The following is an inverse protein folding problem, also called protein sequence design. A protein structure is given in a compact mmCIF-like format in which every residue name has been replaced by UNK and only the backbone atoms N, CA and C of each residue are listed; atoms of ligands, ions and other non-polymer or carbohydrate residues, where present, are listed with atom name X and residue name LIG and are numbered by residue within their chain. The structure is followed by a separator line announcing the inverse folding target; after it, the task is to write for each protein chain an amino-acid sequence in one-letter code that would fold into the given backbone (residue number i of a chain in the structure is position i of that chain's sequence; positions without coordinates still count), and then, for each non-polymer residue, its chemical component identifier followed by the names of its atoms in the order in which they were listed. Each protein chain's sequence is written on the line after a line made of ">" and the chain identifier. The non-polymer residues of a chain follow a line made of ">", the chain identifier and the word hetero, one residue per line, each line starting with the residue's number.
data_IF_361829208579
#
_entry.id   IF_361829208579
#
_cell.length_a   1.000
_cell.length_b   1.000
_cell.length_c   1.000
_cell.angle_alpha   90.00
_cell.angle_beta   90.00
_cell.angle_gamma   90.00
#
_symmetry.space_group_name_H-M   'P 1'
#
loop_
_entity.id
_entity.type
_entity.pdbx_description
1 polymer ?
#
# COMPACT_ATOMS: atom_id res chain seq x y z
N UNK A 1 -13.09 22.41 2.77
CA UNK A 1 -13.04 20.78 3.52
C UNK A 1 -13.69 21.01 4.80
N UNK A 2 -14.83 20.06 5.24
CA UNK A 2 -15.12 20.69 6.59
C UNK A 2 -14.38 19.89 8.01
N UNK A 3 -13.75 20.72 8.66
CA UNK A 3 -13.34 20.32 9.93
C UNK A 3 -13.87 18.75 10.67
N UNK A 4 -13.10 17.55 9.99
CA UNK A 4 -13.98 16.55 10.84
C UNK A 4 -13.62 16.35 12.49
N UNK A 5 -14.51 15.99 13.01
CA UNK A 5 -14.82 15.63 14.21
C UNK A 5 -13.96 15.56 14.95
N UNK A 6 -12.99 16.27 15.88
CA UNK A 6 -11.71 16.04 16.93
C UNK A 6 -11.36 14.76 17.12
N UNK A 7 -12.74 14.30 17.61
CA UNK A 7 -12.67 12.94 18.28
C UNK A 7 -12.42 11.57 17.34
N UNK A 8 -12.23 11.71 16.28
CA UNK A 8 -12.10 10.39 15.30
C UNK A 8 -10.64 10.44 15.36
N UNK A 9 -9.73 9.19 15.35
CA UNK A 9 -8.56 8.33 15.25
C UNK A 9 -8.77 7.84 14.31
N UNK A 10 -7.73 8.21 13.00
CA UNK A 10 -7.24 7.36 12.33
C UNK A 10 -6.14 6.56 12.59
N UNK A 11 -6.01 5.14 12.57
CA UNK A 11 -4.54 4.40 12.72
C UNK A 11 -4.78 3.45 11.57
N UNK A 12 -3.21 3.33 11.11
CA UNK A 12 -2.35 2.47 9.90
C UNK A 12 -1.35 1.55 10.70
N UNK A 13 -0.94 0.62 10.04
CA UNK A 13 0.48 -0.41 9.89
C UNK A 13 1.36 0.05 8.98
N UNK A 14 2.57 0.74 8.65
CA UNK A 14 3.09 1.15 7.79
C UNK A 14 5.36 0.82 7.63
N UNK A 15 5.43 0.54 7.00
CA UNK A 15 6.86 1.01 6.71
C UNK A 15 7.35 2.29 6.29
N UNK A 16 6.14 3.38 5.75
CA UNK A 16 6.63 4.70 5.02
C UNK A 16 6.01 5.17 4.71
N UNK A 17 5.72 4.81 2.79
CA UNK A 17 4.89 6.11 2.24
C UNK A 17 3.19 6.40 2.81
N UNK A 18 2.66 5.24 2.92
CA UNK A 18 1.37 5.13 3.50
C UNK A 18 0.86 5.64 4.44
N UNK A 19 1.76 5.27 5.78
CA UNK A 19 1.43 6.55 6.66
C UNK A 19 1.71 7.53 6.47
N UNK A 20 2.83 8.19 5.99
CA UNK A 20 3.08 9.25 5.88
C UNK A 20 1.50 10.53 5.08
N UNK A 21 1.12 9.58 4.09
CA UNK A 21 0.09 9.98 3.47
C UNK A 21 -1.03 10.41 4.54
N UNK A 22 -1.51 8.78 5.36
CA UNK A 22 -2.30 8.92 6.41
C UNK A 22 -2.26 10.33 7.46
N UNK A 23 -1.10 10.24 7.87
CA UNK A 23 -0.85 11.40 8.64
C UNK A 23 -1.26 13.06 8.11
N UNK A 24 -0.51 12.93 6.66
CA UNK A 24 -0.74 14.22 6.06
C UNK A 24 -2.44 14.33 6.10
N UNK A 25 -2.95 13.47 5.32
CA UNK A 25 -5.08 13.36 5.28
C UNK A 25 -4.99 14.07 6.80
N UNK A 26 -4.92 13.49 7.97
CA UNK A 26 -5.32 13.14 9.26
C UNK A 26 -5.12 14.73 9.89
N UNK A 27 -3.83 14.86 9.45
CA UNK A 27 -3.71 16.23 9.96
C UNK A 27 -4.39 17.93 8.67
N UNK A 28 -4.48 17.43 7.78
CA UNK A 28 -5.34 18.50 6.86
C UNK A 28 -7.18 18.24 7.26
N UNK A 29 -7.27 16.90 7.52
CA UNK A 29 -8.71 17.16 8.16
C UNK A 29 -8.99 17.09 9.38
N UNK A 30 -7.96 17.58 10.37
CA UNK A 30 -8.02 17.87 11.78
C UNK A 30 -8.23 16.76 12.80
N UNK A 31 -8.04 15.50 11.99
CA UNK A 31 -8.04 14.24 12.88
C UNK A 31 -6.53 14.14 13.82
N UNK A 32 -6.88 13.00 14.30
CA UNK A 32 -5.79 12.53 15.49
C UNK A 32 -5.08 11.35 14.22
N UNK A 33 -4.06 10.89 14.64
CA UNK A 33 -3.52 9.75 14.07
C UNK A 33 -2.55 8.83 14.76
N UNK A 34 -2.33 7.75 14.59
CA UNK A 34 -1.83 6.93 15.14
C UNK A 34 -1.13 5.61 13.74
N UNK A 35 0.33 5.60 14.06
CA UNK A 35 0.92 5.10 13.39
C UNK A 35 1.66 3.89 13.77
N UNK A 36 1.45 2.58 13.48
CA UNK A 36 1.91 1.67 13.94
C UNK A 36 3.33 1.14 13.22
N UNK A 37 4.82 0.85 13.71
CA UNK A 37 5.81 0.61 13.33
C UNK A 37 6.06 -0.55 13.69
N UNK A 38 7.35 -1.26 12.71
CA UNK A 38 8.02 -2.57 13.26
C UNK A 38 9.33 -1.77 14.08
N UNK A 39 9.72 -2.22 14.59
CA UNK A 39 11.24 -2.05 15.19
C UNK A 39 12.25 -1.64 14.50
N UNK A 40 12.22 -2.45 13.17
CA UNK A 40 13.30 -2.21 12.31
C UNK A 40 13.38 -1.15 11.26
N UNK A 41 11.95 -0.23 11.75
CA UNK A 41 11.75 0.98 10.74
C UNK A 41 12.66 1.78 10.67
N UNK A 42 13.47 2.75 10.55
CA UNK A 42 14.23 3.59 10.91
C UNK A 42 13.67 4.54 11.40
N UNK A 43 14.88 5.86 12.08
CA UNK A 43 14.39 6.60 13.10
C UNK A 43 13.63 7.98 12.07
N UNK A 44 14.44 8.34 11.08
CA UNK A 44 14.20 9.01 9.89
C UNK A 44 12.88 9.31 9.45
N UNK A 45 12.56 8.06 8.98
CA UNK A 45 10.50 7.42 8.46
C UNK A 45 10.02 7.33 9.56
N UNK A 46 9.93 7.37 10.65
CA UNK A 46 9.31 7.49 12.47
C UNK A 46 9.23 9.05 12.42
N UNK A 47 10.62 9.97 12.15
CA UNK A 47 10.69 11.22 12.19
C UNK A 47 9.89 11.97 11.21
N UNK A 48 9.92 11.96 9.75
CA UNK A 48 9.13 12.38 8.89
C UNK A 48 7.14 11.80 9.00
N UNK A 49 7.10 11.05 9.52
CA UNK A 49 5.27 10.70 10.18
C UNK A 49 5.12 11.18 11.32
N UNK A 50 6.04 11.83 12.07
CA UNK A 50 6.06 12.42 13.27
C UNK A 50 5.45 13.99 13.12
N UNK A 51 6.57 14.22 12.25
CA UNK A 51 6.49 15.68 11.48
C UNK A 51 5.18 16.11 11.12
N UNK A 52 4.39 15.73 10.17
CA UNK A 52 2.98 15.50 9.86
C UNK A 52 1.83 15.24 11.16
N UNK A 53 2.38 15.56 12.44
CA UNK A 53 1.60 15.17 13.39
C UNK A 53 0.83 14.20 13.87
N UNK A 54 1.52 12.50 13.52
CA UNK A 54 1.09 11.44 13.96
C UNK A 54 1.75 10.86 15.20
N UNK A 55 1.32 10.35 15.83
CA UNK A 55 1.88 9.59 17.02
C UNK A 55 2.35 8.28 16.56
N UNK A 56 3.66 8.11 16.54
CA UNK A 56 4.02 7.18 15.95
C UNK A 56 4.61 6.38 16.64
N UNK A 57 4.15 4.88 16.94
CA UNK A 57 4.38 3.44 17.83
C UNK A 57 5.29 2.41 17.11
N UNK A 58 6.37 2.47 18.36
CA UNK A 58 6.95 0.63 17.56
C UNK A 58 7.01 -0.10 17.78
N UNK A 59 6.66 -1.10 17.29
CA UNK A 59 6.22 -2.52 17.84
C UNK A 59 7.32 -3.45 17.43
N UNK A 60 7.80 -4.24 18.46
CA UNK A 60 8.78 -4.86 18.43
C UNK A 60 8.21 -6.48 17.68
N UNK A 61 9.00 -6.75 16.69
CA UNK A 61 8.98 -7.37 15.55
C UNK A 61 9.20 -7.25 14.00
N UNK A 62 8.14 -7.37 13.38
CA UNK A 62 8.18 -7.02 12.27
C UNK A 62 7.06 -6.66 11.55
N UNK A 63 6.41 -6.33 10.61
CA UNK A 63 5.39 -5.51 9.84
C UNK A 63 4.45 -6.29 10.60
N UNK A 64 4.16 -7.77 10.23
CA UNK A 64 2.99 -7.97 10.77
C UNK A 64 2.82 -8.13 12.48
N UNK A 65 3.53 -7.96 12.74
CA UNK A 65 3.49 -7.33 14.51
C UNK A 65 2.79 -6.19 14.81
N UNK A 66 3.13 -5.47 13.81
CA UNK A 66 2.75 -3.98 13.55
C UNK A 66 1.35 -3.91 13.68
N UNK A 67 1.00 -4.69 12.13
CA UNK A 67 -0.37 -4.80 11.74
C UNK A 67 -0.94 -5.44 12.74
N UNK A 68 -0.89 -6.33 13.08
CA UNK A 68 -1.88 -7.19 14.35
C UNK A 68 -1.95 -6.04 15.80
N UNK A 69 -0.96 -5.16 16.35
CA UNK A 69 -1.04 -4.12 17.21
C UNK A 69 -2.27 -3.22 16.84
N UNK A 70 -1.72 -2.84 15.65
CA UNK A 70 -2.71 -1.35 14.64
C UNK A 70 -3.96 -1.88 15.01
N UNK A 71 -4.63 -3.33 14.78
CA UNK A 71 -5.76 -3.69 14.43
C UNK A 71 -6.36 -3.99 16.08
N UNK A 72 -5.78 -4.60 16.95
CA UNK A 72 -5.89 -4.57 18.07
C UNK A 72 -6.70 -3.31 18.85
N UNK A 73 -5.59 -2.34 18.91
CA UNK A 73 -5.51 -1.25 19.39
C UNK A 73 -6.86 -0.80 19.06
N UNK A 74 -6.28 -1.00 17.23
CA UNK A 74 -8.30 0.47 16.94
C UNK A 74 -9.30 -0.25 17.35
N UNK A 75 -9.45 -1.46 17.45
CA UNK A 75 -11.28 -2.29 17.98
C UNK A 75 -10.93 -2.36 19.64
N UNK A 76 -9.89 -1.93 19.94
CA UNK A 76 -10.23 -1.88 21.71
C UNK A 76 -10.55 -0.09 21.67
N UNK A 77 -10.37 0.68 20.97
CA UNK A 77 -10.35 2.10 21.16
C UNK A 77 -11.03 2.59 19.91
N UNK A 78 -12.05 1.69 19.31
CA UNK A 78 -12.83 2.20 18.55
C UNK A 78 -11.77 3.28 17.38
N UNK A 79 -10.83 3.23 17.09
CA UNK A 79 -10.23 3.59 16.24
C UNK A 79 -10.69 3.64 14.56
N UNK A 80 -10.93 4.30 13.56
CA UNK A 80 -10.73 4.02 12.18
C UNK A 80 -9.30 3.16 11.48
N UNK A 81 -9.44 2.10 11.10
CA UNK A 81 -8.28 1.38 9.99
C UNK A 81 -8.12 2.22 9.14
N UNK A 82 -7.24 2.72 8.30
CA UNK A 82 -7.35 3.07 7.21
C UNK A 82 -5.50 2.89 6.68
N UNK A 83 -6.28 1.65 6.16
CA UNK A 83 -5.20 0.61 5.92
C UNK A 83 -5.03 0.17 4.15
N UNK A 84 -3.70 0.07 3.76
CA UNK A 84 -3.38 -0.08 2.27
C UNK A 84 -3.70 -1.44 1.69
N UNK A 85 -3.46 -2.45 2.42
CA UNK A 85 -3.33 -4.02 2.62
C UNK A 85 -4.94 -4.22 2.67
N UNK A 86 -5.26 -4.90 1.66
CA UNK A 86 -7.00 -5.76 1.69
C UNK A 86 -7.31 -7.01 2.60
N UNK A 87 -7.61 -7.90 3.33
CA UNK A 87 -8.10 -8.75 3.56
C UNK A 87 -9.58 -8.99 3.77
N UNK A 88 -9.59 -10.37 4.03
CA UNK A 88 -10.97 -10.58 3.99
C UNK A 88 -12.01 -9.65 5.23
N UNK A 89 -13.15 -9.29 5.07
CA UNK A 89 -13.90 -7.49 5.30
C UNK A 89 -13.46 -6.86 5.63
N UNK A 90 -12.15 -6.44 5.33
CA UNK A 90 -11.49 -5.22 5.00
C UNK A 90 -10.95 -4.35 3.52
N UNK A 91 -12.10 -4.54 2.52
CA UNK A 91 -11.67 -4.07 1.32
C UNK A 91 -12.12 -2.47 0.90
N UNK A 92 -13.08 -2.42 1.35
CA UNK A 92 -13.57 -1.02 0.95
C UNK A 92 -11.90 0.25 0.71
N UNK A 93 -11.96 0.52 2.05
CA UNK A 93 -10.79 1.34 2.71
C UNK A 93 -9.29 1.32 1.53
N UNK A 94 -8.92 0.08 1.36
CA UNK A 94 -7.67 -0.44 0.38
C UNK A 94 -8.48 -0.23 -0.96
N UNK A 95 -9.20 0.02 -1.33
CA UNK A 95 -10.16 0.60 -3.05
C UNK A 95 -10.20 1.99 -3.18
N UNK A 96 -10.17 2.03 -1.63
CA UNK A 96 -9.93 3.93 -1.87
C UNK A 96 -8.53 4.60 -1.99
N UNK A 97 -7.89 3.78 -1.49
CA UNK A 97 -6.23 3.86 -1.52
C UNK A 97 -5.58 3.71 -3.17
N UNK A 98 -6.05 2.81 -3.77
CA UNK A 98 -5.48 2.35 -4.75
C UNK A 98 -6.45 3.19 -6.15
N UNK A 99 -7.89 3.50 -5.82
CA UNK A 99 -8.00 4.57 -6.24
C UNK A 99 -7.51 5.72 -6.54
N UNK A 100 -6.36 6.31 -5.31
CA UNK A 100 -6.00 7.51 -5.04
C UNK A 100 -4.85 7.33 -6.11
N UNK A 101 -4.52 5.81 -6.00
CA UNK A 101 -2.73 5.59 -7.21
C UNK A 101 -3.23 6.10 -8.72
N UNK A 102 -4.35 6.26 -8.75
CA UNK A 102 -5.03 6.02 -10.43
C UNK A 102 -5.20 7.93 -10.92
N UNK A 103 -4.43 8.55 -9.93
CA UNK A 103 -4.61 10.31 -10.04
C UNK A 103 -2.77 10.35 -10.70
N UNK A 104 -1.99 9.45 -10.21
CA UNK A 104 -0.33 9.28 -10.53
C UNK A 104 -0.17 9.00 -11.91
N UNK A 105 -1.57 7.35 -12.47
CA UNK A 105 -1.44 7.41 -13.93
C UNK A 105 -1.81 8.12 -14.79
N UNK A 106 -2.87 8.81 -14.17
CA UNK A 106 -3.69 10.32 -15.07
C UNK A 106 -2.56 11.01 -15.26
N UNK A 107 -1.79 11.51 -14.54
CA UNK A 107 -0.62 12.55 -14.23
C UNK A 107 0.51 11.92 -15.41
N UNK A 108 0.97 10.79 -15.21
CA UNK A 108 2.15 10.01 -16.59
C UNK A 108 1.19 10.69 -17.72
N UNK A 109 0.29 10.03 -18.06
CA UNK A 109 -0.80 10.18 -19.41
C UNK A 109 -0.70 11.05 -19.87
N UNK A 110 -1.17 12.32 -18.97
CA UNK A 110 -1.07 13.97 -19.59
C UNK A 110 0.44 14.41 -19.62
N UNK A 111 2.03 13.69 -19.09
CA UNK A 111 3.08 13.90 -19.45
C UNK A 111 3.40 13.35 -20.47
N UNK A 112 3.14 11.94 -21.42
CA UNK A 112 3.37 11.11 -22.00
C UNK A 112 2.46 11.49 -23.21
N UNK A 113 3.53 10.62 -24.61
CA UNK A 113 3.15 10.72 -26.19
C UNK A 113 2.59 9.19 -25.98
N UNK A 114 1.02 8.92 -25.67
CA UNK A 114 0.45 7.68 -25.43
C UNK A 114 0.75 6.61 -26.92
N UNK A 115 1.26 7.38 -28.14
CA UNK A 115 1.03 6.54 -29.26
C UNK A 115 2.63 5.38 -29.36
N UNK A 116 3.60 5.72 -28.09
CA UNK A 116 4.61 5.22 -28.15
C UNK A 116 5.49 4.00 -26.93
N UNK A 117 4.07 3.87 -26.05
CA UNK A 117 4.47 3.24 -25.05
C UNK A 117 4.51 1.82 -25.70
N UNK A 118 5.30 0.57 -25.25
CA UNK A 118 5.46 -0.43 -25.74
C UNK A 118 5.18 -1.44 -24.18
N UNK A 119 6.36 -1.04 -22.75
CA UNK A 119 6.26 -1.42 -22.24
C UNK A 119 5.55 -0.87 -20.82
N UNK A 120 5.41 -0.93 -19.81
CA UNK A 120 5.14 -0.30 -18.28
C UNK A 120 5.67 -1.40 -17.37
N UNK A 121 6.46 -0.79 -16.40
CA UNK A 121 7.55 -2.09 -15.48
C UNK A 121 7.35 -1.09 -14.02
N UNK A 122 6.49 -1.72 -13.56
CA UNK A 122 5.73 -1.61 -12.43
C UNK A 122 6.38 -2.58 -10.38
N UNK A 123 6.90 -1.95 -9.92
CA UNK A 123 7.22 -2.41 -8.34
C UNK A 123 6.21 -3.06 -8.07
N UNK A 124 5.97 -4.19 -7.34
CA UNK A 124 5.07 -4.32 -6.63
C UNK A 124 5.66 -5.25 -4.83
N UNK A 125 4.59 -4.95 -3.97
CA UNK A 125 5.03 -5.27 -2.43
C UNK A 125 3.89 -6.21 -2.40
N UNK A 126 2.83 -5.62 -1.82
CA UNK A 126 1.20 -6.50 -1.66
C UNK A 126 0.56 -6.40 -2.96
N UNK A 127 0.76 -5.43 -3.93
CA UNK A 127 0.54 -5.31 -5.19
C UNK A 127 -0.33 -3.79 -5.64
N UNK A 128 -0.76 -3.28 -4.52
CA UNK A 128 -1.78 -2.22 -4.55
C UNK A 128 -1.44 -1.19 -5.28
N UNK A 129 -0.49 -0.52 -5.67
CA UNK A 129 0.20 0.56 -6.46
C UNK A 129 0.30 -0.36 -7.64
N UNK A 130 0.77 -1.27 -8.31
CA UNK A 130 0.92 -1.97 -9.41
C UNK A 130 -0.50 -2.43 -10.02
N UNK A 131 -1.00 -3.01 -9.27
CA UNK A 131 -2.58 -2.92 -10.00
C UNK A 131 -3.72 -1.57 -9.85
N UNK A 132 -3.69 -0.86 -9.11
CA UNK A 132 -4.28 0.53 -9.50
C UNK A 132 -3.65 1.14 -10.94
N UNK A 133 -1.98 1.02 -11.22
CA UNK A 133 -1.59 1.61 -12.64
C UNK A 133 -2.14 0.74 -13.65
N UNK A 134 -1.91 -0.45 -13.29
CA UNK A 134 -2.63 -1.29 -14.54
C UNK A 134 -4.48 -1.26 -14.91
N UNK A 135 -4.75 -0.59 -14.25
CA UNK A 135 -6.11 -0.59 -14.14
C UNK A 135 -6.30 0.84 -14.76
N UNK A 136 -5.35 1.81 -14.21
CA UNK A 136 -5.39 3.47 -15.28
C UNK A 136 -5.20 3.36 -16.37
N UNK A 137 -4.09 2.22 -16.62
CA UNK A 137 -3.64 1.96 -18.03
C UNK A 137 -5.05 1.48 -18.84
N UNK A 138 -5.55 0.47 -18.38
CA UNK A 138 -7.22 -0.09 -19.60
C UNK A 138 -8.25 0.96 -18.76
N UNK A 139 -7.81 2.21 -18.04
CA UNK A 139 -8.78 3.31 -18.49
C UNK A 139 -8.74 4.23 -19.49
N UNK A 140 -7.35 4.80 -19.77
CA UNK A 140 -6.80 5.90 -20.52
C UNK A 140 -6.18 5.55 -21.38
N UNK A 141 -5.62 4.58 -21.54
CA UNK A 141 -4.67 4.19 -23.36
C UNK A 141 -5.63 3.33 -23.83
N UNK A 142 -5.83 3.30 -25.24
CA UNK A 142 -5.94 2.65 -25.88
C UNK A 142 -5.57 1.54 -26.87
N UNK A 143 -4.13 1.31 -26.16
CA UNK A 143 -3.38 0.23 -27.24
C UNK A 143 -2.58 -0.11 -25.75
N UNK A 144 -3.05 -0.90 -24.97
CA UNK A 144 -2.44 -1.83 -23.74
C UNK A 144 -0.92 -2.24 -24.15
N UNK A 145 -0.50 -1.43 -22.99
CA UNK A 145 1.29 -1.90 -23.06
C UNK A 145 1.40 -2.97 -22.62
N UNK A 146 2.87 -3.99 -22.52
CA UNK A 146 3.12 -5.41 -21.75
C UNK A 146 3.52 -4.53 -20.43
N UNK A 147 2.80 -5.13 -19.56
CA UNK A 147 2.85 -4.89 -17.80
C UNK A 147 3.67 -5.77 -17.25
N UNK A 148 4.62 -5.19 -16.80
CA UNK A 148 6.28 -5.88 -16.46
C UNK A 148 5.96 -5.74 -14.77
N UNK A 149 5.63 -6.61 -14.01
CA UNK A 149 6.09 -6.09 -12.27
C UNK A 149 7.51 -7.36 -11.74
N UNK A 150 7.74 -6.15 -10.89
CA UNK A 150 9.10 -6.62 -10.18
C UNK A 150 9.01 -6.56 -8.80
N UNK A 151 9.25 -7.84 -8.50
CA UNK A 151 9.91 -7.78 -7.22
C UNK A 151 10.94 -8.06 -6.54
N UNK A 152 11.39 -8.17 -5.32
CA UNK A 152 12.75 -8.54 -4.77
C UNK A 152 12.75 -10.45 -4.94
N UNK A 153 13.93 -11.09 -5.13
CA UNK A 153 13.49 -12.19 -5.04
C UNK A 153 13.43 -12.84 -3.94
N UNK A 154 13.76 -12.45 -2.63
CA UNK A 154 13.34 -12.76 -1.10
C UNK A 154 12.12 -12.53 -1.05
N UNK A 155 11.19 -11.58 -1.81
CA UNK A 155 9.83 -11.27 -1.40
C UNK A 155 8.75 -11.58 -2.70
N UNK A 156 8.95 -12.02 -3.53
CA UNK A 156 8.45 -12.16 -4.98
C UNK A 156 6.93 -12.89 -4.75
N UNK A 157 6.08 -12.71 -4.16
CA UNK A 157 4.57 -13.00 -3.71
C UNK A 157 3.77 -13.33 -4.78
N UNK A 158 3.76 -12.19 -5.37
CA UNK A 158 2.70 -11.48 -6.75
C UNK A 158 3.40 -12.93 -7.75
N UNK A 159 4.60 -13.02 -8.18
CA UNK A 159 4.76 -13.91 -9.17
C UNK A 159 4.99 -15.41 -9.22
N UNK A 160 4.82 -15.86 -7.16
CA UNK A 160 3.98 -17.04 -6.80
C UNK A 160 2.99 -17.20 -6.59
N UNK A 161 2.13 -16.31 -6.87
CA UNK A 161 1.17 -16.46 -6.74
C UNK A 161 -0.12 -16.25 -8.34
N UNK A 162 0.96 -15.68 -9.11
CA UNK A 162 0.57 -16.17 -10.54
C UNK A 162 0.76 -17.13 -10.92
N UNK A 163 1.90 -18.08 -10.69
CA UNK A 163 2.12 -19.13 -10.98
C UNK A 163 1.31 -20.35 -10.78
N UNK A 164 0.92 -20.05 -9.22
CA UNK A 164 -0.16 -21.01 -8.88
C UNK A 164 -1.53 -21.14 -9.18
N UNK A 165 -1.88 -19.64 -9.71
CA UNK A 165 -2.82 -19.42 -9.88
C UNK A 165 -4.63 -19.33 -8.97
N UNK A 166 -3.80 -18.65 -7.27
CA UNK A 166 -4.50 -18.08 -6.13
C UNK A 166 -3.22 -17.07 -5.26
N UNK A 167 -3.35 -17.02 -4.22
CA UNK A 167 -2.61 -15.95 -3.31
C UNK A 167 -1.78 -16.99 -2.31
N UNK A 168 -0.55 -16.69 -2.84
CA UNK A 168 0.22 -17.52 -2.25
C UNK A 168 1.10 -16.86 -1.13
N UNK A 169 1.40 -17.30 0.14
CA UNK A 169 2.00 -16.99 1.42
C UNK A 169 3.34 -17.55 1.52
N UNK A 170 4.29 -16.60 1.40
CA UNK A 170 5.73 -16.86 1.38
C UNK A 170 6.43 -16.29 2.59
N UNK A 171 7.52 -17.06 2.76
CA UNK A 171 8.30 -17.05 4.43
C UNK A 171 9.59 -16.25 3.75
N UNK A 172 9.31 -14.53 4.52
CA UNK A 172 10.24 -13.75 4.32
C UNK A 172 11.64 -14.36 5.36
N UNK A 173 12.81 -15.01 4.94
CA UNK A 173 13.65 -15.56 5.51
C UNK A 173 14.75 -13.86 5.64
N UNK A 174 14.76 -13.17 4.83
CA UNK A 174 15.81 -12.00 4.22
C UNK A 174 14.85 -10.97 4.13
N UNK A 175 15.22 -9.93 4.69
CA UNK A 175 14.52 -8.09 4.25
C UNK A 175 15.23 -7.94 3.25
N UNK A 176 14.82 -7.55 1.72
CA UNK A 176 14.94 -7.03 0.29
C UNK A 176 16.07 -5.63 0.96
N UNK A 177 16.85 -4.79 0.32
CA UNK A 177 17.06 -3.70 0.37
C UNK A 177 16.10 -2.60 0.03
N UNK A 178 15.11 -3.06 -0.76
CA UNK A 178 13.94 -2.52 -0.84
C UNK A 178 12.56 -2.61 0.15
N UNK A 179 12.99 -2.35 1.20
CA UNK A 179 12.57 -2.74 2.77
C UNK A 179 11.11 -2.23 2.35
N UNK A 180 9.90 -1.71 1.83
CA UNK A 180 9.02 -2.02 1.39
C UNK A 180 8.41 -2.64 0.37
N UNK A 181 9.16 -2.87 -0.31
CA UNK A 181 8.77 -4.26 -1.01
C UNK A 181 8.53 -5.45 -0.07
N UNK A 182 9.16 -5.54 0.67
CA UNK A 182 9.18 -6.80 1.65
C UNK A 182 7.92 -7.84 1.95
N UNK A 183 7.41 -8.28 1.88
CA UNK A 183 5.63 -8.36 1.69
C UNK A 183 5.60 -9.85 1.32
N UNK A 184 4.95 -10.73 2.18
CA UNK A 184 5.04 -12.23 2.23
C UNK A 184 3.68 -12.88 1.22
N UNK A 185 2.59 -11.65 0.89
CA UNK A 185 1.25 -11.95 1.01
C UNK A 185 0.40 -10.95 -0.37
N UNK A 186 0.44 -11.19 -1.52
CA UNK A 186 -0.51 -10.37 -1.88
C UNK A 186 -2.22 -10.07 -1.69
N UNK A 187 -2.66 -8.86 -1.85
CA UNK A 187 -3.43 -8.01 -1.12
C UNK A 187 -4.27 -8.22 -2.22
N UNK A 188 -5.94 -8.55 -1.35
CA UNK A 188 -7.18 -9.34 -2.02
C UNK A 188 -7.50 -8.55 -3.22
N UNK A 189 -7.14 -7.43 -3.24
CA UNK A 189 -7.83 -6.16 -4.35
C UNK A 189 -7.35 -6.31 -4.65
N UNK A 190 -5.85 -5.80 -4.82
CA UNK A 190 -4.73 -5.67 -6.56
C UNK A 190 -4.60 -7.38 -6.75
N UNK A 191 -5.08 -8.54 -6.51
CA UNK A 191 -4.63 -9.34 -7.02
C UNK A 191 -6.07 -9.88 -7.97
N UNK A 192 -7.05 -9.77 -8.29
CA UNK A 192 -8.30 -9.69 -8.91
C UNK A 192 -7.77 -9.08 -10.52
N UNK A 193 -6.94 -7.92 -10.35
CA UNK A 193 -6.36 -6.91 -11.42
C UNK A 193 -4.84 -7.60 -11.87
N UNK A 194 -4.24 -7.99 -10.94
CA UNK A 194 -3.05 -8.69 -11.37
C UNK A 194 -2.93 -10.17 -12.03
N UNK A 195 -3.69 -10.74 -11.53
CA UNK A 195 -4.15 -12.42 -11.57
C UNK A 195 -4.56 -12.41 -13.43
N UNK A 196 -5.06 -11.68 -13.75
CA UNK A 196 -5.65 -11.26 -15.55
C UNK A 196 -4.57 -10.54 -16.63
N UNK A 197 -3.71 -10.00 -15.80
CA UNK A 197 -2.88 -8.81 -16.20
C UNK A 197 -2.05 -8.71 -16.63
N UNK A 198 -0.73 -9.62 -15.47
CA UNK A 198 0.51 -10.20 -15.28
C UNK A 198 0.89 -11.54 -16.21
N UNK A 199 1.32 -11.61 -16.95
CA UNK A 199 2.22 -12.72 -17.50
C UNK A 199 3.28 -13.71 -17.11
#
# INVERSE_FOLDING_TARGET
>A
VSKGNKDIVVATATAGNHGRSVAWGARRLGLKCKIFISEFVSDERAQAMTNLGADVLKVKGNYEKSLIECIKQSTENNWQIVQDVAWKDYMIVPKYTMAGYTVMMKEVIDQINQNNISHIILQAGVGGMAGAMIAGVARYLKNIPITIVVEPDSAACVMESIKTGKIEKIDIKRESLMGGMSCGEVSLVPWEILKNSVK
#
